data_IF_523732924530
#
_entry.id   IF_523732924530
#
_cell.length_a   1.000
_cell.length_b   1.000
_cell.length_c   1.000
_cell.angle_alpha   90.00
_cell.angle_beta   90.00
_cell.angle_gamma   90.00
#
_symmetry.space_group_name_H-M   'P 1'
#
loop_
_entity.id
_entity.type
_entity.pdbx_description
1 polymer ?
#
# COMPACT_ATOMS: atom_id res chain seq x y z
N UNK A 1 19.78 -15.25 5.72
CA UNK A 1 18.80 -14.50 5.24
C UNK A 1 18.47 -14.27 3.70
N UNK A 2 16.90 -14.35 3.59
CA UNK A 2 16.59 -14.22 2.51
C UNK A 2 15.85 -12.69 1.98
N UNK A 3 16.57 -12.15 0.78
CA UNK A 3 15.51 -10.85 0.27
C UNK A 3 15.46 -11.21 -1.01
N UNK A 4 14.78 -10.95 -1.67
CA UNK A 4 14.33 -10.52 -2.75
C UNK A 4 13.41 -9.03 -2.63
N UNK A 5 14.15 -8.50 -4.29
CA UNK A 5 14.06 -7.19 -4.59
C UNK A 5 13.38 -7.48 -5.77
N UNK A 6 12.50 -7.75 -5.54
CA UNK A 6 11.20 -7.76 -7.44
C UNK A 6 11.02 -6.55 -8.04
N UNK A 7 11.15 -5.28 -7.38
CA UNK A 7 10.59 -4.12 -8.52
C UNK A 7 11.14 -2.90 -7.39
N UNK A 8 11.96 -1.91 -7.81
CA UNK A 8 13.29 -0.59 -7.17
C UNK A 8 11.53 0.27 -7.23
N UNK A 9 11.99 1.22 -5.97
CA UNK A 9 10.85 2.19 -5.62
C UNK A 9 11.09 3.38 -7.15
N UNK A 10 11.80 3.68 -7.76
CA UNK A 10 11.93 4.90 -8.74
C UNK A 10 11.32 3.65 -9.94
N UNK A 11 11.21 2.49 -9.92
CA UNK A 11 10.72 1.49 -11.25
C UNK A 11 9.39 1.53 -10.56
N UNK A 12 8.75 1.40 -9.77
CA UNK A 12 7.59 1.23 -9.42
C UNK A 12 7.01 2.62 -9.35
N UNK A 13 7.52 3.88 -9.00
CA UNK A 13 6.86 5.23 -9.48
C UNK A 13 6.42 5.20 -11.12
N UNK A 14 7.85 4.70 -11.55
CA UNK A 14 7.66 5.06 -13.39
C UNK A 14 6.36 3.79 -13.70
N UNK A 15 6.18 3.16 -13.38
CA UNK A 15 4.77 2.37 -13.54
C UNK A 15 3.89 2.94 -13.36
N UNK A 16 3.58 3.58 -12.44
CA UNK A 16 2.31 3.71 -11.94
C UNK A 16 2.28 5.72 -12.62
N UNK A 17 2.96 6.50 -12.98
CA UNK A 17 3.09 7.63 -13.24
C UNK A 17 3.42 7.54 -15.08
N UNK A 18 4.30 6.61 -15.56
CA UNK A 18 4.32 6.64 -16.49
C UNK A 18 5.32 8.33 -16.84
N UNK A 19 4.29 9.11 -17.99
CA UNK A 19 5.04 10.26 -18.25
C UNK A 19 4.83 11.51 -17.98
N UNK A 20 4.09 11.07 -16.37
CA UNK A 20 3.86 12.39 -15.35
C UNK A 20 5.26 12.74 -14.41
N UNK A 21 4.83 13.69 -14.19
CA UNK A 21 5.87 14.22 -13.19
C UNK A 21 5.19 14.09 -12.21
N UNK A 22 5.46 12.94 -10.95
CA UNK A 22 5.02 12.95 -9.76
C UNK A 22 5.56 13.90 -8.62
N UNK A 23 4.85 15.09 -8.23
CA UNK A 23 5.41 15.50 -6.98
C UNK A 23 5.32 14.26 -5.50
N UNK A 24 6.50 15.38 -4.75
CA UNK A 24 6.33 14.60 -3.81
C UNK A 24 5.87 15.18 -2.85
N UNK A 25 5.54 14.42 -1.43
CA UNK A 25 4.74 15.03 -0.54
C UNK A 25 4.94 14.04 0.67
N UNK A 26 4.84 15.05 2.02
CA UNK A 26 5.18 14.25 3.32
C UNK A 26 4.08 14.25 4.01
N UNK A 27 2.92 13.05 4.32
CA UNK A 27 1.77 13.68 5.14
C UNK A 27 2.18 12.70 7.11
N UNK A 28 2.41 13.76 7.45
CA UNK A 28 2.54 13.78 9.19
C UNK A 28 1.57 12.88 9.65
N UNK A 29 1.93 11.77 10.58
CA UNK A 29 0.86 10.79 10.94
C UNK A 29 0.75 10.97 12.61
N UNK A 30 -0.39 11.94 12.76
CA UNK A 30 -0.83 12.01 14.39
C UNK A 30 -1.77 12.18 14.56
N UNK A 31 -2.59 12.50 15.66
CA UNK A 31 -4.07 12.68 16.45
C UNK A 31 -5.00 11.59 15.78
N UNK A 32 -6.15 12.06 14.90
CA UNK A 32 -7.33 11.20 14.47
C UNK A 32 -6.36 10.30 13.48
N UNK A 33 -5.87 10.91 12.82
CA UNK A 33 -4.96 10.08 11.35
C UNK A 33 -4.65 8.74 11.75
N UNK A 34 -3.25 9.20 13.00
CA UNK A 34 -2.49 8.02 13.23
C UNK A 34 -3.57 7.03 13.97
N UNK A 35 -4.40 6.95 14.62
CA UNK A 35 -5.64 6.57 15.32
C UNK A 35 -6.10 5.92 14.49
N UNK A 36 -6.48 5.96 13.34
CA UNK A 36 -7.22 6.11 12.15
C UNK A 36 -6.46 4.60 11.74
N UNK A 37 -4.82 4.93 11.32
CA UNK A 37 -4.24 3.89 10.63
C UNK A 37 -4.26 2.83 11.52
N UNK A 38 -3.71 3.27 12.96
CA UNK A 38 -3.38 1.81 13.88
C UNK A 38 -4.49 0.76 13.52
N UNK A 39 -5.70 1.79 13.87
CA UNK A 39 -6.79 0.65 14.29
C UNK A 39 -7.13 -0.34 12.25
N UNK A 40 -6.69 0.15 11.78
CA UNK A 40 -6.41 -0.52 10.05
C UNK A 40 -5.42 -1.59 10.33
N UNK A 41 -4.43 -1.07 10.34
CA UNK A 41 -3.00 -2.15 10.54
C UNK A 41 -3.09 -3.16 11.54
N UNK A 42 -4.17 -2.78 13.28
CA UNK A 42 -3.98 -3.35 14.38
C UNK A 42 -3.00 -3.40 14.99
N UNK A 43 -2.13 -2.45 15.12
CA UNK A 43 -0.69 -1.87 15.49
C UNK A 43 -0.34 -0.64 15.33
N UNK A 44 0.48 -0.13 16.11
CA UNK A 44 0.93 1.41 15.52
C UNK A 44 1.73 1.23 14.45
N UNK A 45 2.04 2.32 13.31
CA UNK A 45 2.88 2.48 12.38
C UNK A 45 4.55 2.94 13.28
N UNK A 46 5.45 2.68 12.74
CA UNK A 46 6.07 3.30 13.67
C UNK A 46 6.96 4.46 13.01
N UNK A 47 6.38 4.72 11.60
CA UNK A 47 6.89 6.00 11.06
C UNK A 47 6.33 7.13 11.86
N UNK A 48 6.69 8.61 11.43
CA UNK A 48 5.62 10.00 12.31
C UNK A 48 5.45 10.22 11.36
N UNK A 49 6.19 10.57 10.11
CA UNK A 49 5.27 10.39 8.73
C UNK A 49 5.87 9.77 7.33
N UNK A 50 5.10 9.53 6.90
CA UNK A 50 4.97 9.20 5.10
C UNK A 50 5.01 9.71 3.97
N UNK A 51 6.18 9.35 3.17
CA UNK A 51 6.51 10.18 2.03
C UNK A 51 5.48 9.27 1.09
N UNK A 52 5.19 10.18 0.02
CA UNK A 52 4.46 9.76 -0.90
C UNK A 52 4.79 10.42 -2.02
N UNK A 53 3.95 10.27 -3.42
CA UNK A 53 3.76 10.49 -4.70
C UNK A 53 2.40 11.07 -5.03
N UNK A 54 2.60 12.12 -6.00
CA UNK A 54 1.49 12.27 -6.18
C UNK A 54 1.13 12.75 -7.62
N UNK A 55 0.14 12.69 -8.81
CA UNK A 55 -0.10 13.33 -9.71
C UNK A 55 -1.46 13.31 -10.24
N UNK A 56 -2.21 14.72 -10.40
CA UNK A 56 -3.95 14.85 -10.42
C UNK A 56 -4.56 13.90 -9.91
N UNK A 57 -4.67 12.90 -9.97
CA UNK A 57 -5.63 11.99 -9.05
C UNK A 57 -5.11 10.68 -8.42
N UNK A 58 -4.11 10.44 -8.98
CA UNK A 58 -3.43 9.10 -8.06
C UNK A 58 -2.21 9.77 -7.14
N UNK A 59 -2.29 9.05 -5.85
CA UNK A 59 -1.43 8.55 -4.87
C UNK A 59 -0.68 7.27 -5.04
N UNK A 60 0.83 7.39 -4.55
CA UNK A 60 1.43 5.94 -4.65
C UNK A 60 2.74 6.41 -3.33
N UNK A 61 2.21 5.14 -2.83
CA UNK A 61 2.44 5.07 -1.63
C UNK A 61 3.56 3.80 -1.23
N UNK A 62 4.73 3.86 -0.31
CA UNK A 62 5.57 2.70 -0.32
C UNK A 62 5.12 2.59 1.04
N UNK A 63 5.30 0.96 1.68
CA UNK A 63 5.36 1.00 2.96
C UNK A 63 5.33 -0.53 3.49
N UNK A 64 6.45 -0.22 4.41
CA UNK A 64 6.82 -1.69 5.22
C UNK A 64 6.07 -1.80 6.00
N UNK A 65 5.66 -3.20 6.19
CA UNK A 65 4.57 -4.28 6.87
C UNK A 65 5.24 -5.24 7.18
N UNK A 66 5.15 -5.96 8.33
CA UNK A 66 5.50 -6.89 9.14
C UNK A 66 4.89 -8.30 8.41
N UNK A 67 5.33 -9.23 7.60
CA UNK A 67 4.48 -10.58 7.47
C UNK A 67 4.36 -11.46 8.72
N UNK A 68 5.34 -12.29 8.80
CA UNK A 68 5.40 -13.49 9.44
C UNK A 68 6.68 -12.74 10.57
N UNK A 69 7.69 -12.73 10.37
CA UNK A 69 8.93 -12.63 11.08
C UNK A 69 9.82 -11.05 10.70
N UNK A 70 9.75 -10.81 9.67
CA UNK A 70 10.33 -9.70 8.65
C UNK A 70 9.06 -8.68 7.76
N UNK A 71 9.29 -7.62 7.98
CA UNK A 71 8.60 -6.34 7.11
C UNK A 71 8.86 -6.74 5.28
N UNK A 72 7.56 -7.04 4.81
CA UNK A 72 7.58 -6.46 3.50
C UNK A 72 7.35 -5.51 3.19
N UNK A 73 7.97 -4.72 2.28
CA UNK A 73 7.55 -3.73 1.35
C UNK A 73 6.88 -3.61 -0.03
N UNK A 74 5.52 -3.21 0.40
CA UNK A 74 4.53 -2.85 -0.59
C UNK A 74 4.30 -1.30 -1.54
N UNK A 75 4.60 -1.55 -2.74
CA UNK A 75 3.93 -0.29 -3.11
C UNK A 75 2.52 -0.18 -3.60
N UNK A 76 2.06 0.90 -3.45
CA UNK A 76 0.35 1.11 -3.92
C UNK A 76 0.42 2.34 -4.26
N UNK A 77 -0.57 2.06 -5.72
CA UNK A 77 -1.11 3.37 -6.14
C UNK A 77 -2.64 3.11 -6.22
N UNK A 78 -3.63 4.40 -5.31
CA UNK A 78 -4.71 4.43 -5.63
C UNK A 78 -4.81 5.82 -6.14
N UNK A 79 -5.80 6.02 -6.98
CA UNK A 79 -7.02 6.66 -7.81
C UNK A 79 -8.31 6.43 -7.56
N UNK A 80 -8.81 7.49 -8.51
CA UNK A 80 -10.37 8.51 -7.94
C UNK A 80 -11.49 7.06 -8.26
N UNK A 81 -11.30 5.71 -8.71
CA UNK A 81 -11.84 4.47 -8.68
C UNK A 81 -11.58 3.61 -7.52
N UNK A 82 -10.58 3.72 -6.51
CA UNK A 82 -10.02 2.60 -6.15
C UNK A 82 -8.19 2.16 -6.03
N UNK A 83 -8.44 1.06 -5.97
CA UNK A 83 -6.95 0.62 -5.98
C UNK A 83 -6.32 0.65 -7.66
N UNK A 84 -5.54 1.34 -8.21
CA UNK A 84 -4.85 0.97 -9.67
C UNK A 84 -3.93 0.24 -9.51
N UNK A 85 -2.68 0.00 -8.53
CA UNK A 85 -1.82 -1.06 -8.89
C UNK A 85 -0.96 -1.16 -7.35
N UNK A 86 -1.04 -2.68 -7.13
CA UNK A 86 0.14 -3.09 -5.86
C UNK A 86 0.54 -4.10 -6.42
N UNK A 87 1.99 -3.74 -5.70
CA UNK A 87 3.62 -4.75 -6.36
C UNK A 87 3.91 -4.76 -5.28
N UNK A 88 4.89 -6.17 -4.96
CA UNK A 88 5.61 -6.49 -3.66
C UNK A 88 6.66 -6.10 -4.17
N UNK A 89 7.64 -4.72 -3.55
CA UNK A 89 8.80 -4.06 -3.70
C UNK A 89 9.98 -5.08 -3.07
N UNK A 90 9.86 -5.66 -2.06
CA UNK A 90 11.11 -6.28 -1.36
C UNK A 90 10.27 -7.29 -0.52
N UNK A 91 10.78 -8.65 -0.33
CA UNK A 91 9.76 -9.89 0.02
C UNK A 91 11.08 -10.54 0.78
N UNK A 92 11.40 -10.51 2.35
CA UNK A 92 12.21 -10.72 3.29
C UNK A 92 11.81 -12.53 3.75
N UNK A 93 10.49 -12.96 3.78
CA UNK A 93 10.89 -14.21 4.55
C UNK A 93 11.07 -15.51 3.19
N UNK A 94 11.57 -17.34 4.25
CA UNK A 94 12.03 -17.72 3.10
C UNK A 94 10.60 -18.33 2.44
N UNK A 95 9.31 -18.15 2.80
CA UNK A 95 8.14 -18.52 2.45
C UNK A 95 7.03 -17.55 2.82
N UNK A 96 6.02 -18.14 1.02
CA UNK A 96 5.56 -17.38 1.12
C UNK A 96 5.34 -15.81 0.06
N UNK A 97 6.56 -15.67 -0.94
CA UNK A 97 6.42 -15.20 -1.93
C UNK A 97 5.69 -14.91 -2.75
N UNK A 98 4.54 -15.95 -3.19
CA UNK A 98 3.89 -16.03 -4.18
C UNK A 98 2.88 -14.28 -3.93
N UNK A 99 2.93 -13.73 -3.01
CA UNK A 99 2.06 -12.63 -3.32
C UNK A 99 3.07 -11.78 -3.91
N UNK A 100 4.09 -11.72 -4.72
CA UNK A 100 4.40 -11.52 -5.57
C UNK A 100 3.90 -10.92 -7.62
N UNK A 101 3.22 -12.53 -6.74
CA UNK A 101 3.05 -12.29 -8.86
C UNK A 101 2.11 -11.89 -8.89
N UNK A 102 1.43 -11.85 -10.78
CA UNK A 102 0.45 -10.86 -10.84
C UNK A 102 -1.16 -11.53 -10.50
N UNK A 103 -0.87 -12.67 -10.55
CA UNK A 103 -2.48 -13.41 -10.27
C UNK A 103 -3.04 -13.03 -9.02
N UNK A 104 -2.14 -12.62 -7.70
CA UNK A 104 -2.29 -12.56 -6.72
C UNK A 104 -2.85 -11.00 -6.67
N UNK A 105 -1.90 -10.07 -7.20
CA UNK A 105 -1.84 -8.71 -6.69
C UNK A 105 -3.08 -8.23 -7.74
N UNK A 106 -3.34 -8.72 -8.90
CA UNK A 106 -4.30 -7.83 -9.76
C UNK A 106 -5.67 -8.09 -8.78
N UNK A 107 -5.93 -9.03 -8.17
CA UNK A 107 -7.51 -9.22 -6.76
C UNK A 107 -7.81 -8.10 -6.32
N UNK A 108 -6.36 -7.00 -6.08
CA UNK A 108 -6.78 -6.03 -5.49
C UNK A 108 -7.07 -4.38 -6.24
N UNK A 109 -6.66 -4.59 -7.52
CA UNK A 109 -7.11 -3.69 -8.51
C UNK A 109 -8.65 -3.34 -8.17
N UNK A 110 -9.26 -2.02 -8.38
CA UNK A 110 -10.37 -1.30 -8.21
C UNK A 110 -10.83 -1.71 -6.51
N UNK A 111 -10.32 -1.93 -6.20
CA UNK A 111 -11.21 -2.26 -4.56
C UNK A 111 -11.21 -1.01 -4.15
N UNK A 112 -11.76 -0.37 -2.89
CA UNK A 112 -12.48 0.62 -2.34
C UNK A 112 -12.23 0.31 -0.72
N UNK A 113 -12.56 1.44 0.01
CA UNK A 113 -12.92 1.44 1.14
C UNK A 113 -13.95 1.25 1.86
N UNK A 114 -14.20 0.37 2.55
CA UNK A 114 -15.60 0.11 3.13
C UNK A 114 -16.00 1.19 4.24
N UNK A 115 -17.31 1.54 4.74
CA UNK A 115 -17.27 2.31 5.93
C UNK A 115 -16.62 2.26 7.46
N UNK A 116 -15.92 1.06 7.91
CA UNK A 116 -15.18 0.36 8.64
C UNK A 116 -13.81 0.48 8.27
N UNK A 117 -12.93 1.16 7.44
CA UNK A 117 -11.70 0.76 7.02
C UNK A 117 -11.46 -0.53 6.87
N UNK A 118 -12.16 -0.92 5.92
CA UNK A 118 -11.80 -2.17 5.53
C UNK A 118 -11.70 -2.27 4.29
N UNK A 119 -11.32 -3.30 3.10
CA UNK A 119 -11.44 -3.63 1.79
C UNK A 119 -12.59 -3.63 1.20
N UNK A 120 -13.36 -3.35 0.07
CA UNK A 120 -14.30 -3.26 -0.20
C UNK A 120 -14.66 -4.84 -0.98
N UNK A 121 -13.28 -5.77 -1.27
CA UNK A 121 -13.54 -6.88 -1.54
C UNK A 121 -12.73 -7.71 -0.50
N UNK A 122 -12.94 -8.93 -0.82
CA UNK A 122 -11.85 -10.34 0.12
C UNK A 122 -10.93 -10.66 -1.29
N UNK A 123 -10.03 -11.50 -0.59
CA UNK A 123 -9.02 -11.62 -1.76
C UNK A 123 -8.78 -13.10 -1.65
N UNK A 124 -8.85 -13.94 -2.37
CA UNK A 124 -8.01 -15.25 -2.48
C UNK A 124 -6.98 -15.68 -1.98
N UNK A 125 -6.68 -16.01 -0.77
CA UNK A 125 -5.22 -16.59 -0.32
C UNK A 125 -4.73 -17.28 -0.95
N UNK A 126 -3.21 -17.42 -0.32
CA UNK A 126 -2.36 -18.81 -1.06
C UNK A 126 -1.83 -19.64 0.28
N UNK A 127 -2.31 -21.02 -0.02
CA UNK A 127 -2.14 -21.82 1.13
C UNK A 127 -0.29 -21.60 1.43
N UNK A 128 -0.41 -21.47 2.72
CA UNK A 128 1.28 -21.24 3.57
C UNK A 128 1.53 -19.76 3.67
N UNK A 129 1.24 -18.90 3.13
CA UNK A 129 1.42 -17.61 3.03
C UNK A 129 0.43 -16.45 3.57
N UNK A 130 -0.81 -16.93 4.66
CA UNK A 130 -1.64 -16.68 5.27
C UNK A 130 -1.41 -15.08 5.71
N UNK A 131 0.00 -14.75 6.90
CA UNK A 131 0.08 -14.11 6.97
C UNK A 131 1.03 -13.16 6.34
N UNK A 132 1.30 -13.56 4.59
CA UNK A 132 1.71 -12.50 4.06
C UNK A 132 0.59 -11.48 3.50
N UNK A 133 -0.56 -12.75 3.08
CA UNK A 133 -1.86 -12.26 2.40
C UNK A 133 -2.41 -11.10 3.53
N UNK A 134 -2.42 -11.33 4.29
CA UNK A 134 -2.96 -10.21 5.81
C UNK A 134 -1.83 -9.22 5.67
N UNK A 135 -1.07 -8.92 5.49
CA UNK A 135 -0.13 -8.03 5.58
C UNK A 135 -0.46 -6.83 4.45
N UNK A 136 -0.43 -7.65 3.03
CA UNK A 136 -0.37 -7.25 2.03
C UNK A 136 -1.87 -6.52 2.00
N UNK A 137 -3.01 -7.13 2.83
CA UNK A 137 -4.21 -6.50 2.12
C UNK A 137 -4.36 -5.40 3.27
N UNK A 138 -3.63 -5.49 4.76
CA UNK A 138 -4.11 -4.21 5.56
C UNK A 138 -2.33 -2.89 5.15
N UNK A 139 -1.40 -3.09 4.58
CA UNK A 139 -1.08 -2.14 3.56
C UNK A 139 -1.96 -1.50 2.71
N UNK A 140 -3.01 -2.36 1.78
CA UNK A 140 -4.13 -2.07 0.59
C UNK A 140 -4.83 -0.66 1.27
N UNK A 141 -5.41 -1.49 2.26
CA UNK A 141 -6.26 -0.26 3.65
C UNK A 141 -5.56 0.50 3.35
N UNK A 142 -4.94 1.02 4.24
CA UNK A 142 -4.07 1.78 4.66
C UNK A 142 -3.72 3.17 3.72
N UNK A 143 -3.13 2.30 2.32
CA UNK A 143 -2.89 3.15 1.47
C UNK A 143 -4.02 3.80 0.59
N UNK A 144 -5.10 3.19 0.82
CA UNK A 144 -6.76 3.81 1.08
C UNK A 144 -7.43 5.23 1.71
N UNK A 145 -6.88 5.24 3.19
CA UNK A 145 -7.44 5.78 3.85
C UNK A 145 -6.44 6.90 3.66
N UNK A 146 -4.99 6.84 3.39
CA UNK A 146 -4.03 7.94 3.03
C UNK A 146 -4.70 8.74 1.83
N UNK A 147 -4.88 7.83 1.04
CA UNK A 147 -5.28 8.53 -0.18
C UNK A 147 -6.41 9.62 0.16
N UNK A 148 -7.24 8.94 0.40
CA UNK A 148 -7.99 9.70 0.71
C UNK A 148 -8.44 11.00 1.78
N UNK A 149 -7.07 11.07 2.59
CA UNK A 149 -6.75 12.38 3.81
C UNK A 149 -5.75 13.32 2.80
N UNK A 150 -5.13 12.83 1.71
CA UNK A 150 -4.55 13.42 0.35
C UNK A 150 -5.15 14.42 -0.38
N UNK A 151 -5.83 13.91 -0.62
CA UNK A 151 -7.10 13.59 -2.10
C UNK A 151 -7.38 15.22 -1.05
N UNK A 152 -8.31 14.78 0.02
CA UNK A 152 -8.89 16.31 0.50
C UNK A 152 -7.92 17.44 0.90
N UNK A 153 -7.03 17.62 1.03
CA UNK A 153 -5.80 18.66 1.17
C UNK A 153 -5.64 19.31 0.03
N UNK A 154 -5.51 18.19 -1.10
CA UNK A 154 -5.12 19.19 -2.43
C UNK A 154 -6.14 20.16 -2.67
N UNK A 155 -5.38 21.18 -3.18
CA UNK A 155 -6.29 22.38 -4.44
C UNK A 155 -7.26 21.85 -5.41
N UNK A 156 -8.51 22.41 -5.12
CA UNK A 156 -9.63 21.74 -5.90
C UNK A 156 -8.80 22.37 -6.85
N UNK A 157 -9.26 21.68 -8.17
CA UNK A 157 -9.34 22.05 -9.66
C UNK A 157 -10.21 23.00 -10.54
#
# INVERSE_FOLDING_TARGET
EVQIRHLSQPDFLQQVFADQQPQPGLLPLRGELRERVTKVLGHPYRGMRLRYWHSDEISAWIIDEKSKDMPMTVGVAVGPTGIVDLEILVYREPRGGEVHQAFFRRQYRGMTLSENDTLSGQVDGITGATLSVDATSRVAAMALVLHQVVMDRLPSR
#
